data_IF_251521367296
#
_entry.id   IF_251521367296
#
_cell.length_a   1.000
_cell.length_b   1.000
_cell.length_c   1.000
_cell.angle_alpha   90.00
_cell.angle_beta   90.00
_cell.angle_gamma   90.00
#
_symmetry.space_group_name_H-M   'P 1'
#
loop_
_entity.id
_entity.type
_entity.pdbx_description
1 polymer ?
#
# COMPACT_ATOMS: atom_id res chain seq x y z
N UNK A 1 -21.34 -2.08 -4.58
CA UNK A 1 -20.06 -1.56 -4.60
C UNK A 1 -19.87 -0.04 -4.54
N UNK A 2 -20.02 0.68 -3.93
CA UNK A 2 -19.69 2.25 -4.06
C UNK A 2 -18.44 2.55 -4.90
N UNK A 3 -18.70 3.00 -6.06
CA UNK A 3 -17.12 3.53 -7.19
C UNK A 3 -16.32 4.28 -5.96
N UNK A 4 -15.31 3.49 -5.48
CA UNK A 4 -14.07 4.62 -4.98
C UNK A 4 -13.57 5.62 -6.16
N UNK A 5 -14.02 6.46 -6.00
CA UNK A 5 -13.23 7.50 -7.39
C UNK A 5 -11.73 7.43 -6.96
N UNK A 6 -10.97 6.76 -7.50
CA UNK A 6 -9.71 6.61 -7.84
C UNK A 6 -8.68 7.67 -8.82
N UNK A 7 -8.13 8.48 -8.22
CA UNK A 7 -7.52 9.39 -9.07
C UNK A 7 -6.15 8.45 -9.37
N UNK A 8 -5.90 8.96 -10.60
CA UNK A 8 -4.43 8.77 -10.97
C UNK A 8 -3.14 9.72 -10.82
N UNK A 9 -2.09 9.49 -10.72
CA UNK A 9 -1.09 10.64 -10.28
C UNK A 9 0.14 9.40 -11.36
N UNK A 10 1.16 10.73 -11.40
CA UNK A 10 2.25 10.32 -11.92
C UNK A 10 3.39 10.36 -10.54
N UNK A 11 4.74 9.49 -10.70
CA UNK A 11 5.67 9.34 -9.10
C UNK A 11 6.05 10.98 -9.26
N UNK A 12 5.76 11.79 -10.36
CA UNK A 12 6.84 13.52 -10.29
C UNK A 12 5.70 14.14 -10.16
N UNK A 13 3.85 13.84 -10.32
CA UNK A 13 3.29 15.06 -9.89
C UNK A 13 2.42 15.03 -8.11
N UNK A 14 3.04 13.71 -7.95
CA UNK A 14 3.05 13.45 -6.19
C UNK A 14 4.24 13.86 -5.46
N UNK A 15 4.18 15.25 -5.22
CA UNK A 15 5.33 16.22 -4.01
C UNK A 15 4.78 15.77 -2.24
N UNK A 16 5.60 16.07 -1.71
CA UNK A 16 5.33 15.54 -0.29
C UNK A 16 4.16 16.20 0.37
N UNK A 17 3.88 17.48 -0.20
CA UNK A 17 2.74 18.20 0.14
C UNK A 17 1.38 17.36 0.15
N UNK A 18 1.03 17.17 -1.35
CA UNK A 18 0.23 16.36 -1.57
C UNK A 18 -0.06 15.62 -1.69
N UNK A 19 0.77 14.64 -1.20
CA UNK A 19 0.26 13.31 -0.45
C UNK A 19 0.07 13.32 0.86
N UNK A 20 0.85 14.29 1.54
CA UNK A 20 -0.11 14.82 3.08
C UNK A 20 -1.22 14.98 2.74
N UNK A 21 -1.75 16.36 2.07
CA UNK A 21 -2.89 16.72 1.31
C UNK A 21 -3.82 15.55 1.27
N UNK A 22 -3.70 14.52 0.49
CA UNK A 22 -4.21 12.90 0.27
C UNK A 22 -4.91 12.34 1.59
N UNK A 23 -3.49 12.21 2.33
CA UNK A 23 -3.63 11.20 3.45
C UNK A 23 -4.62 12.03 4.44
N UNK A 24 -4.56 13.48 4.61
CA UNK A 24 -5.52 14.03 5.52
C UNK A 24 -6.96 14.59 4.92
N UNK A 25 -7.26 14.16 3.85
CA UNK A 25 -8.55 14.37 3.51
C UNK A 25 -8.79 12.74 3.14
N UNK A 26 -8.35 11.51 3.58
CA UNK A 26 -9.19 10.46 3.53
C UNK A 26 -8.88 9.68 2.47
N UNK A 27 -8.02 10.53 1.18
CA UNK A 27 -8.72 10.31 0.04
C UNK A 27 -8.32 8.72 -0.52
N UNK A 28 -8.38 8.12 -1.68
CA UNK A 28 -7.71 6.73 -2.18
C UNK A 28 -7.51 7.49 -3.95
N UNK A 29 -6.42 6.86 -3.89
CA UNK A 29 -5.73 6.90 -4.91
C UNK A 29 -4.04 6.25 -5.76
N UNK A 30 -3.90 6.61 -6.93
CA UNK A 30 -3.04 5.53 -7.86
C UNK A 30 -1.94 6.18 -8.12
N UNK A 31 -0.67 5.95 -7.71
CA UNK A 31 0.55 6.40 -8.98
C UNK A 31 0.47 4.93 -9.87
N UNK A 32 0.80 5.78 -10.76
CA UNK A 32 1.13 5.31 -12.14
C UNK A 32 2.44 5.66 -12.79
N UNK A 33 3.05 4.63 -13.65
CA UNK A 33 4.29 5.15 -13.85
C UNK A 33 5.64 5.00 -13.01
N UNK A 34 5.39 4.25 -12.00
CA UNK A 34 6.66 4.31 -10.77
C UNK A 34 7.43 3.65 -11.31
N UNK A 35 9.03 4.31 -11.10
CA UNK A 35 10.10 3.80 -11.69
C UNK A 35 10.91 3.05 -10.49
N UNK A 36 10.92 3.50 -9.72
CA UNK A 36 11.24 2.47 -7.80
C UNK A 36 9.41 2.56 -7.05
N UNK A 37 8.92 1.26 -6.91
CA UNK A 37 8.02 0.74 -6.09
C UNK A 37 8.41 0.78 -4.67
N UNK A 38 9.57 0.26 -4.47
CA UNK A 38 9.68 0.20 -2.87
C UNK A 38 10.32 1.91 -2.37
N UNK A 39 11.21 2.59 -3.37
CA UNK A 39 10.64 4.08 -2.72
C UNK A 39 9.40 4.56 -2.77
N UNK A 40 8.94 4.21 -3.93
CA UNK A 40 7.09 5.24 -3.59
C UNK A 40 6.49 4.62 -2.41
N UNK A 41 6.26 3.31 -2.47
CA UNK A 41 5.59 2.65 -0.88
C UNK A 41 6.46 2.98 0.45
N UNK A 42 7.74 3.16 0.49
CA UNK A 42 8.33 4.00 1.86
C UNK A 42 7.51 5.32 2.16
N UNK A 43 7.53 6.11 0.74
CA UNK A 43 7.49 7.34 0.53
C UNK A 43 5.83 7.32 1.67
N UNK A 44 4.68 6.72 0.82
CA UNK A 44 3.38 6.86 0.86
C UNK A 44 3.09 6.40 2.98
N UNK A 45 3.35 4.96 2.66
CA UNK A 45 3.74 4.23 4.26
C UNK A 45 4.13 6.03 5.16
N UNK A 46 5.61 6.30 5.17
CA UNK A 46 5.97 7.46 5.64
C UNK A 46 4.98 8.65 5.65
N UNK A 47 4.50 9.09 4.73
CA UNK A 47 3.50 10.07 4.92
C UNK A 47 2.40 9.59 5.84
N UNK A 48 1.75 8.06 5.44
CA UNK A 48 0.49 8.20 6.13
C UNK A 48 1.02 7.96 8.28
N UNK A 49 2.13 7.43 8.41
CA UNK A 49 2.39 7.31 9.65
C UNK A 49 3.12 8.30 10.61
N UNK A 50 2.96 9.62 9.60
CA UNK A 50 3.51 10.88 10.55
C UNK A 50 2.16 11.29 10.86
N UNK A 51 0.91 10.89 9.98
CA UNK A 51 -0.78 11.22 10.65
C UNK A 51 -1.19 10.20 11.48
N UNK A 52 -0.78 9.48 12.55
CA UNK A 52 -0.62 8.36 13.25
C UNK A 52 -1.81 7.61 12.81
N UNK A 53 -1.99 7.62 11.68
CA UNK A 53 -2.77 6.59 10.65
C UNK A 53 -2.03 5.27 10.41
N UNK A 54 -2.92 3.92 10.20
CA UNK A 54 -2.10 2.68 9.64
C UNK A 54 -2.13 2.41 8.63
N UNK A 55 -0.93 1.41 7.99
CA UNK A 55 -0.76 0.79 6.32
C UNK A 55 -0.77 -0.45 6.92
N UNK A 56 -1.22 -1.29 5.47
CA UNK A 56 -1.20 -2.69 4.74
C UNK A 56 -0.41 -2.62 3.84
N UNK A 57 0.54 -3.02 3.54
CA UNK A 57 1.29 -3.25 2.33
C UNK A 57 1.20 -4.50 1.72
N UNK A 58 0.64 -4.37 0.63
CA UNK A 58 0.87 -5.89 0.01
C UNK A 58 0.75 -6.16 -2.08
N UNK A 59 1.03 -6.91 -2.33
CA UNK A 59 1.40 -7.08 -3.75
C UNK A 59 0.20 -7.17 -4.90
N UNK A 60 -0.37 -6.90 -5.32
CA UNK A 60 -1.62 -7.26 -6.58
C UNK A 60 -1.76 -8.57 -6.93
N UNK A 61 -0.65 -9.07 -7.85
CA UNK A 61 -0.37 -10.33 -8.12
C UNK A 61 -0.84 -11.77 -7.36
N UNK A 62 -0.98 -11.12 -5.64
CA UNK A 62 -1.87 -12.78 -5.29
C UNK A 62 -3.27 -12.36 -4.94
N UNK A 63 -3.65 -11.45 -5.42
CA UNK A 63 -4.83 -10.96 -5.31
C UNK A 63 -5.68 -11.71 -6.57
N UNK A 64 -5.38 -12.00 -7.83
CA UNK A 64 -6.01 -12.65 -9.01
C UNK A 64 -6.25 -13.97 -8.33
N UNK A 65 -5.47 -15.02 -7.81
CA UNK A 65 -6.03 -16.22 -7.69
C UNK A 65 -7.13 -16.30 -6.20
N UNK A 66 -7.54 -14.99 -5.36
CA UNK A 66 -7.95 -15.41 -4.37
C UNK A 66 -9.63 -15.13 -4.67
N UNK A 67 -10.06 -15.36 -5.60
CA UNK A 67 -11.68 -15.63 -5.82
C UNK A 67 -11.64 -16.95 -4.88
N UNK A 68 -11.32 -17.66 -4.40
CA UNK A 68 -11.28 -19.09 -3.50
C UNK A 68 -11.04 -19.49 -2.12
N UNK A 69 -10.16 -18.31 -1.51
CA UNK A 69 -9.46 -18.78 -0.47
C UNK A 69 -9.19 -17.71 0.66
N UNK A 70 -10.33 -17.89 1.76
CA UNK A 70 -10.33 -17.03 3.15
C UNK A 70 -9.62 -16.84 4.15
N UNK A 71 -8.98 -15.39 4.37
CA UNK A 71 -8.24 -15.20 5.38
C UNK A 71 -6.76 -14.56 5.43
N UNK A 72 -6.10 -13.92 5.77
CA UNK A 72 -4.54 -13.44 5.55
C UNK A 72 -3.69 -13.81 5.90
N UNK A 73 -2.73 -14.36 4.88
CA UNK A 73 -1.60 -15.27 5.29
C UNK A 73 0.17 -14.12 4.52
N UNK A 74 0.46 -13.84 5.76
CA UNK A 74 1.75 -13.23 4.74
C UNK A 74 2.63 -14.09 4.20
N UNK A 75 3.16 -13.99 3.28
CA UNK A 75 4.68 -14.66 2.97
C UNK A 75 5.93 -14.25 3.33
N UNK A 76 4.84 -15.49 4.51
CA UNK A 76 6.37 -16.42 5.25
C UNK A 76 5.67 -17.23 6.29
N UNK A 77 4.49 -18.39 5.29
CA UNK A 77 5.06 -19.53 5.69
C UNK A 77 5.72 -20.74 4.67
N UNK A 78 6.94 -20.61 4.38
CA UNK A 78 7.60 -21.45 3.71
C UNK A 78 9.13 -20.97 4.03
N UNK A 79 9.59 -21.82 4.82
CA UNK A 79 11.64 -22.05 5.26
C UNK A 79 11.93 -20.92 5.96
N UNK A 80 12.17 -21.10 7.17
CA UNK A 80 13.79 -20.37 7.49
C UNK A 80 13.49 -19.37 8.35
N UNK A 81 14.28 -18.93 9.25
CA UNK A 81 14.61 -18.38 9.95
C UNK A 81 15.85 -17.66 9.24
N UNK A 82 15.50 -16.87 8.12
CA UNK A 82 16.46 -16.16 7.56
C UNK A 82 16.51 -14.57 6.43
N UNK A 83 14.91 -14.60 6.22
CA UNK A 83 14.48 -13.38 5.18
C UNK A 83 14.60 -12.36 6.64
N UNK A 84 15.19 -11.68 7.68
CA UNK A 84 14.72 -10.83 8.45
C UNK A 84 15.79 -9.62 8.24
N UNK A 85 16.47 -9.25 6.85
CA UNK A 85 17.07 -8.58 6.73
C UNK A 85 16.31 -7.76 5.49
N UNK A 86 16.23 -6.34 5.75
CA UNK A 86 15.74 -5.21 5.42
C UNK A 86 13.89 -4.38 4.42
N UNK A 87 13.28 -4.36 4.96
CA UNK A 87 12.23 -3.75 5.10
C UNK A 87 11.95 -2.99 6.18
N UNK A 88 12.50 -1.67 6.66
CA UNK A 88 11.85 -0.99 7.90
C UNK A 88 10.39 -0.90 7.76
N UNK A 89 9.41 -1.11 8.69
CA UNK A 89 8.71 -0.84 8.92
C UNK A 89 8.13 -2.11 9.52
N UNK A 90 7.20 -1.79 11.06
CA UNK A 90 6.88 -3.03 11.86
C UNK A 90 5.53 -3.49 10.81
N UNK A 91 5.77 -5.01 10.69
CA UNK A 91 4.42 -5.68 10.09
C UNK A 91 3.39 -5.51 11.43
N UNK A 92 2.55 -4.53 11.14
CA UNK A 92 1.68 -4.23 12.50
C UNK A 92 0.38 -5.38 12.02
N UNK A 93 -0.01 -6.03 11.78
CA UNK A 93 -1.26 -6.93 11.87
C UNK A 93 -2.26 -6.16 12.44
N UNK A 94 -2.35 -4.92 12.30
CA UNK A 94 -3.90 -4.40 12.38
C UNK A 94 -4.82 -5.20 11.71
N UNK A 95 -5.73 -5.94 12.20
CA UNK A 95 -6.82 -7.02 11.58
C UNK A 95 -7.88 -5.69 10.54
N UNK A 96 -7.88 -4.20 10.90
CA UNK A 96 -8.27 -3.57 10.28
C UNK A 96 -7.49 -2.29 10.10
N UNK A 97 -6.35 -2.32 8.97
CA UNK A 97 -5.75 -0.79 8.86
C UNK A 97 -6.10 0.52 8.37
N UNK A 98 -5.68 1.36 8.67
CA UNK A 98 -6.49 2.79 7.74
C UNK A 98 -6.07 2.63 6.55
N UNK A 99 -5.48 1.82 5.73
CA UNK A 99 -5.36 2.01 4.69
C UNK A 99 -4.32 1.01 4.07
N UNK A 100 -4.66 0.49 2.31
CA UNK A 100 -4.25 -0.36 2.02
C UNK A 100 -3.31 -0.07 0.61
N UNK A 101 -2.14 -0.23 0.63
CA UNK A 101 -0.67 -0.35 0.01
C UNK A 101 -1.09 -1.34 -1.29
N UNK A 102 -1.42 -1.19 -2.25
CA UNK A 102 -1.07 -2.27 -3.13
C UNK A 102 -0.34 -2.18 -4.11
N UNK A 103 0.95 -3.19 -4.09
CA UNK A 103 2.10 -2.75 -4.94
C UNK A 103 1.86 -3.85 -6.60
N UNK A 104 1.99 -2.87 -7.52
CA UNK A 104 2.18 -3.83 -8.74
C UNK A 104 3.47 -3.42 -9.65
N UNK A 105 3.98 -4.40 -9.52
CA UNK A 105 5.47 -4.43 -10.37
C UNK A 105 5.01 -4.61 -11.88
N UNK A 106 4.00 -5.13 -12.10
CA UNK A 106 4.31 -5.49 -13.93
C UNK A 106 3.74 -4.42 -14.31
N UNK A 107 2.91 -3.62 -14.14
CA UNK A 107 2.21 -2.29 -14.18
C UNK A 107 2.82 -0.77 -14.21
N UNK A 108 3.73 -1.25 -13.01
CA UNK A 108 4.67 -0.12 -12.22
C UNK A 108 3.32 0.86 -12.10
N UNK A 109 2.77 0.23 -10.95
CA UNK A 109 1.58 1.20 -10.25
C UNK A 109 1.43 0.63 -8.54
N UNK A 110 1.43 1.63 -7.66
CA UNK A 110 0.64 1.44 -6.27
C UNK A 110 -0.15 1.96 -6.30
N UNK A 111 -1.06 1.19 -5.81
CA UNK A 111 -2.75 1.49 -5.81
C UNK A 111 -2.53 2.08 -4.19
N UNK A 112 -3.20 3.09 -3.21
CA UNK A 112 -3.62 3.41 -2.37
C UNK A 112 -4.81 3.34 -1.64
N UNK A 113 -5.65 2.34 -0.93
CA UNK A 113 -7.05 2.78 -0.48
C UNK A 113 -6.94 2.74 0.78
N UNK A 114 -7.76 4.34 1.09
CA UNK A 114 -8.70 4.09 2.42
C UNK A 114 -9.79 3.30 2.72
N UNK A 115 -9.35 2.79 3.79
CA UNK A 115 -10.57 2.03 4.19
C UNK A 115 -11.24 2.82 5.26
N UNK A 116 -12.40 2.85 4.67
CA UNK A 116 -13.60 3.41 5.56
C UNK A 116 -13.70 2.25 6.49
N UNK A 117 -13.73 3.41 7.68
CA UNK A 117 -14.06 2.68 8.86
C UNK A 117 -15.72 3.04 9.14
#
# INVERSE_FOLDING_TARGET
>A
MAKVDIENYTSDDLTSEKLSNLVDNRKSFKVVAVKDIGFMVNKIEGAIEKQDLSCRVYSEFRSAAMGAVAIPTPVTIFGGLAAMVGTAAHNLATFNPDYEIGKNKIKNTVTVIYKKA
#
